data_IF_741099948459
#
_entry.id   IF_741099948459
#
_cell.length_a   1.000
_cell.length_b   1.000
_cell.length_c   1.000
_cell.angle_alpha   90.00
_cell.angle_beta   90.00
_cell.angle_gamma   90.00
#
_symmetry.space_group_name_H-M   'P 1'
#
loop_
_entity.id
_entity.type
_entity.pdbx_description
1 polymer ?
#
# COMPACT_ATOMS: atom_id res chain seq x y z
N UNK A 1 -5.17 16.27 23.83
CA UNK A 1 -4.89 15.12 22.80
C UNK A 1 -4.18 14.30 22.58
N UNK A 2 -2.72 14.79 23.50
CA UNK A 2 -1.69 13.91 23.21
C UNK A 2 -1.90 12.43 23.62
N UNK A 3 -2.78 12.39 24.74
CA UNK A 3 -3.04 11.08 25.28
C UNK A 3 -3.92 10.25 24.59
N UNK A 4 -4.58 10.20 23.47
CA UNK A 4 -4.99 9.73 22.85
C UNK A 4 -4.25 9.41 21.44
N UNK A 5 -3.18 10.42 20.61
CA UNK A 5 -1.99 10.25 19.86
C UNK A 5 -1.11 8.65 20.96
N UNK A 6 -0.86 9.23 21.57
CA UNK A 6 -0.22 7.72 22.66
C UNK A 6 -0.76 6.43 22.86
N UNK A 7 -1.86 6.65 22.79
CA UNK A 7 -2.89 5.52 22.48
C UNK A 7 -3.14 4.85 21.58
N UNK A 8 -3.27 5.60 20.66
CA UNK A 8 -3.07 5.33 18.78
C UNK A 8 -1.60 4.52 18.31
N UNK A 9 -0.70 4.98 19.39
CA UNK A 9 0.69 4.63 18.39
C UNK A 9 1.21 3.51 19.80
N UNK A 10 0.83 3.15 21.06
CA UNK A 10 1.52 2.20 22.05
C UNK A 10 0.81 1.56 22.15
N UNK A 11 -0.67 1.68 22.59
CA UNK A 11 -1.84 0.33 22.78
C UNK A 11 -2.56 -0.51 21.26
N UNK A 12 -2.59 0.67 20.44
CA UNK A 12 -3.45 0.23 19.30
C UNK A 12 -2.34 -0.17 18.11
N UNK A 13 -1.26 0.26 18.42
CA UNK A 13 0.12 0.24 17.11
C UNK A 13 -0.21 0.56 16.16
N UNK A 14 -0.93 1.75 15.55
CA UNK A 14 -1.39 2.13 14.59
C UNK A 14 -0.19 2.41 13.87
N UNK A 15 0.26 2.88 12.52
CA UNK A 15 1.25 2.95 11.61
C UNK A 15 1.81 4.48 11.99
N UNK A 16 3.04 4.65 12.06
CA UNK A 16 3.28 6.31 12.07
C UNK A 16 2.52 6.90 10.85
N UNK A 17 2.32 6.87 9.94
CA UNK A 17 1.36 7.54 8.97
C UNK A 17 0.13 7.75 9.24
N UNK A 18 -0.73 6.42 9.97
CA UNK A 18 -1.72 7.11 10.10
C UNK A 18 -2.24 7.45 11.35
N UNK A 19 -1.24 7.93 12.47
CA UNK A 19 -1.10 8.67 13.46
C UNK A 19 -0.73 10.22 13.29
N UNK A 20 0.22 10.16 11.79
CA UNK A 20 0.56 11.53 11.66
C UNK A 20 -1.03 12.05 10.96
N UNK A 21 -1.18 11.20 10.22
CA UNK A 21 -2.86 11.57 9.67
C UNK A 21 -3.76 12.02 10.59
N UNK A 22 -4.10 11.40 11.61
CA UNK A 22 -4.86 11.26 12.44
C UNK A 22 -4.81 12.56 13.42
N UNK A 23 -3.53 12.92 13.56
CA UNK A 23 -2.95 14.51 14.18
C UNK A 23 -3.26 15.66 13.27
N UNK A 24 -3.04 15.31 11.99
CA UNK A 24 -3.89 16.62 10.84
C UNK A 24 -5.22 16.78 11.13
N UNK A 25 -5.93 15.17 10.92
CA UNK A 25 -7.27 15.58 10.77
C UNK A 25 -7.98 16.09 12.31
N UNK A 26 -7.68 15.48 13.20
CA UNK A 26 -7.79 16.51 14.55
C UNK A 26 -7.81 17.97 14.91
N UNK A 27 -6.47 18.32 14.58
CA UNK A 27 -5.70 19.39 14.18
C UNK A 27 -7.02 20.56 13.39
N UNK A 28 -6.83 20.15 12.50
CA UNK A 28 -7.91 20.88 11.40
C UNK A 28 -9.68 20.60 11.91
N UNK A 29 -9.65 20.22 12.66
CA UNK A 29 -11.28 19.50 13.21
C UNK A 29 -11.15 21.36 14.75
N UNK A 30 -9.97 20.67 15.29
CA UNK A 30 -9.70 21.88 16.19
C UNK A 30 -9.55 23.23 16.42
N UNK A 31 -9.01 23.59 14.72
CA UNK A 31 -8.80 24.60 14.11
C UNK A 31 -10.23 25.49 13.73
N UNK A 32 -11.05 24.48 12.74
CA UNK A 32 -12.09 24.66 12.82
C UNK A 32 -13.24 25.15 13.95
N UNK A 33 -13.12 24.38 15.21
CA UNK A 33 -14.20 24.61 16.39
C UNK A 33 -13.69 26.41 17.10
N UNK A 34 -12.41 26.29 16.78
CA UNK A 34 -11.25 27.72 17.32
C UNK A 34 -12.24 28.69 16.33
N UNK A 35 -12.28 28.60 15.32
CA UNK A 35 -12.38 30.00 14.02
C UNK A 35 -13.94 30.23 14.04
N UNK A 36 -15.01 28.95 13.70
CA UNK A 36 -16.46 29.34 13.89
C UNK A 36 -16.88 29.33 15.42
N UNK A 37 -16.71 28.60 16.29
CA UNK A 37 -17.38 28.58 17.88
C UNK A 37 -16.32 29.15 18.80
N UNK A 38 -15.11 29.51 18.80
CA UNK A 38 -14.08 30.06 19.81
C UNK A 38 -14.10 29.06 20.54
N UNK A 39 -14.14 27.82 20.18
CA UNK A 39 -14.19 26.64 20.72
C UNK A 39 -13.27 25.94 20.96
N UNK A 40 -11.72 25.85 22.39
CA UNK A 40 -10.45 25.74 22.42
C UNK A 40 -10.21 23.99 22.93
N UNK A 41 -11.69 23.46 22.94
CA UNK A 41 -11.69 21.23 23.31
C UNK A 41 -12.40 21.03 22.57
N UNK A 42 -12.11 19.99 21.40
CA UNK A 42 -12.39 19.52 20.56
C UNK A 42 -13.42 18.18 21.58
N UNK A 43 -13.19 17.98 22.55
CA UNK A 43 -13.64 17.36 23.75
C UNK A 43 -15.31 17.80 24.15
N UNK A 44 -15.48 19.28 24.17
CA UNK A 44 -16.39 19.80 23.96
C UNK A 44 -17.45 20.04 22.74
N UNK A 45 -16.99 19.37 21.97
CA UNK A 45 -18.21 19.82 20.85
C UNK A 45 -19.11 18.38 20.63
N UNK A 46 -20.18 19.41 20.37
CA UNK A 46 -21.66 18.90 20.36
C UNK A 46 -21.80 17.83 18.81
N UNK A 47 -22.81 17.42 18.58
CA UNK A 47 -23.34 16.50 17.57
C UNK A 47 -23.62 18.01 16.39
N UNK A 48 -24.33 18.82 16.48
CA UNK A 48 -24.45 19.79 15.40
C UNK A 48 -23.17 20.70 15.04
N UNK A 49 -22.09 20.38 15.63
CA UNK A 49 -20.71 21.50 15.45
C UNK A 49 -20.11 20.33 14.48
N UNK A 50 -20.17 18.90 15.05
CA UNK A 50 -19.31 18.45 14.15
C UNK A 50 -20.06 17.99 12.70
N UNK A 51 -21.51 17.50 12.64
CA UNK A 51 -22.10 17.85 11.61
C UNK A 51 -21.85 19.20 10.87
N UNK A 52 -21.90 20.32 11.25
CA UNK A 52 -21.10 21.38 10.86
C UNK A 52 -20.22 21.35 9.80
N UNK A 53 -19.30 20.66 10.35
CA UNK A 53 -17.60 20.47 10.23
C UNK A 53 -17.79 19.53 8.24
N UNK A 54 -18.57 18.04 9.18
CA UNK A 54 -18.78 17.55 7.95
C UNK A 54 -19.58 17.99 6.40
N UNK A 55 -20.33 18.92 6.63
CA UNK A 55 -21.04 20.17 5.71
C UNK A 55 -19.91 20.62 4.83
N UNK A 56 -19.26 21.56 5.78
CA UNK A 56 -18.36 22.05 4.81
C UNK A 56 -17.16 21.68 4.23
N UNK A 57 -16.69 20.83 4.81
CA UNK A 57 -15.81 19.72 4.55
C UNK A 57 -16.55 19.11 3.25
N UNK A 58 -17.74 18.93 2.81
CA UNK A 58 -18.32 18.48 1.80
C UNK A 58 -18.83 19.76 0.66
N UNK A 59 -19.31 20.69 1.02
CA UNK A 59 -19.10 22.04 0.53
C UNK A 59 -17.66 22.67 0.07
N UNK A 60 -16.27 22.51 0.09
CA UNK A 60 -15.21 22.30 -0.33
C UNK A 60 -14.75 21.74 -1.30
N UNK A 61 -15.67 20.68 -1.88
CA UNK A 61 -15.33 19.79 -2.91
C UNK A 61 -14.26 18.73 -2.65
N UNK A 62 -14.28 18.47 -1.26
CA UNK A 62 -13.03 17.54 -0.76
C UNK A 62 -13.43 15.95 -1.39
N UNK A 63 -12.24 14.98 -1.81
CA UNK A 63 -12.43 13.75 -1.85
C UNK A 63 -13.22 13.06 -0.86
N UNK A 64 -14.24 12.25 -1.03
CA UNK A 64 -15.33 12.10 -0.26
C UNK A 64 -14.53 10.52 0.48
N UNK A 65 -13.29 10.24 0.49
CA UNK A 65 -12.28 9.15 0.70
C UNK A 65 -11.78 9.75 1.86
N UNK A 66 -11.75 11.29 1.49
CA UNK A 66 -10.84 12.49 2.69
C UNK A 66 -11.87 12.43 3.80
N UNK A 67 -12.96 12.74 3.45
CA UNK A 67 -13.97 13.06 4.53
C UNK A 67 -14.39 11.84 5.24
N UNK A 68 -14.36 10.26 4.59
CA UNK A 68 -14.98 9.43 5.53
C UNK A 68 -13.33 9.24 6.50
N UNK A 69 -12.02 9.41 5.87
CA UNK A 69 -11.38 9.13 6.95
C UNK A 69 -11.37 10.64 8.45
N UNK A 70 -11.23 11.68 7.52
CA UNK A 70 -12.08 12.13 9.26
C UNK A 70 -12.42 11.76 10.00
N UNK A 71 -13.75 11.96 9.45
CA UNK A 71 -14.96 11.17 10.07
C UNK A 71 -14.10 10.20 10.92
N UNK A 72 -13.62 8.88 10.00
CA UNK A 72 -12.79 7.99 11.16
C UNK A 72 -12.21 8.39 12.28
N UNK A 73 -11.31 9.37 11.96
CA UNK A 73 -10.62 10.05 12.84
C UNK A 73 -11.61 10.73 14.28
N UNK A 74 -12.66 11.24 13.72
CA UNK A 74 -13.43 11.72 14.81
C UNK A 74 -13.42 10.33 16.16
N UNK A 75 -14.19 9.68 14.95
CA UNK A 75 -15.45 8.29 16.04
C UNK A 75 -14.36 7.76 16.60
N UNK A 76 -12.84 7.26 16.00
CA UNK A 76 -11.89 7.12 17.42
C UNK A 76 -11.29 7.84 18.14
N UNK A 77 -11.35 9.16 18.01
CA UNK A 77 -11.45 9.91 18.86
C UNK A 77 -12.06 9.73 20.36
N UNK A 78 -13.26 10.38 19.83
CA UNK A 78 -14.54 10.09 20.46
C UNK A 78 -14.88 9.03 21.70
N UNK A 79 -15.03 7.87 20.56
CA UNK A 79 -14.83 6.83 21.20
C UNK A 79 -13.69 6.53 22.01
N UNK A 80 -12.31 7.02 22.30
CA UNK A 80 -11.41 6.99 23.17
C UNK A 80 -11.55 8.16 24.54
N UNK A 81 -12.26 9.30 24.29
CA UNK A 81 -12.56 10.13 25.56
C UNK A 81 -13.92 9.42 26.37
N UNK A 82 -15.08 8.72 25.25
CA UNK A 82 -15.85 8.03 26.18
C UNK A 82 -15.41 6.86 27.32
N UNK A 83 -14.21 6.48 26.75
CA UNK A 83 -13.20 5.10 27.45
C UNK A 83 -12.59 5.40 28.56
N UNK A 84 -12.12 6.90 28.69
CA UNK A 84 -11.08 7.54 29.50
C UNK A 84 -12.07 8.09 30.46
N UNK A 85 -13.57 8.30 30.04
CA UNK A 85 -14.52 9.16 31.12
C UNK A 85 -14.01 10.24 30.63
N UNK A 86 -13.80 11.20 30.24
CA UNK A 86 -13.39 12.32 29.55
C UNK A 86 -14.54 12.91 28.92
N UNK A 87 -15.77 12.09 28.33
CA UNK A 87 -16.98 12.85 28.36
C UNK A 87 -18.12 11.55 28.89
N UNK A 88 -19.12 11.97 28.93
CA UNK A 88 -20.51 10.69 29.27
C UNK A 88 -21.31 10.29 27.86
N UNK A 89 -21.19 11.18 27.09
CA UNK A 89 -22.20 10.44 25.71
C UNK A 89 -21.20 10.83 24.63
N UNK A 90 -21.66 9.77 23.48
CA UNK A 90 -20.62 10.19 22.13
C UNK A 90 -21.46 10.60 21.14
N UNK A 91 -20.91 12.10 20.82
CA UNK A 91 -21.39 12.71 19.56
C UNK A 91 -21.32 12.79 18.39
N UNK A 92 -20.87 11.72 18.20
CA UNK A 92 -20.24 11.07 16.82
C UNK A 92 -21.43 10.07 16.52
N UNK A 93 -22.21 9.30 17.38
CA UNK A 93 -22.98 8.37 17.03
C UNK A 93 -24.34 8.29 15.86
N UNK A 94 -24.85 9.73 15.91
CA UNK A 94 -25.52 9.77 14.84
C UNK A 94 -24.99 10.65 13.54
N UNK A 95 -23.54 10.70 13.27
CA UNK A 95 -23.12 11.02 12.04
C UNK A 95 -22.65 10.30 10.81
N UNK A 96 -23.69 10.62 9.93
CA UNK A 96 -23.27 10.01 8.94
C UNK A 96 -22.10 10.70 8.17
N UNK A 97 -21.20 9.56 7.71
CA UNK A 97 -20.32 9.65 6.74
C UNK A 97 -20.60 9.73 5.04
N UNK A 98 -20.44 10.88 4.31
CA UNK A 98 -20.84 10.68 2.62
C UNK A 98 -20.23 9.31 2.51
N UNK A 99 -21.63 9.10 1.27
CA UNK A 99 -21.67 8.10 0.44
C UNK A 99 -20.80 7.78 -0.17
N UNK A 100 -19.70 7.27 -0.64
CA UNK A 100 -19.03 7.01 -1.52
C UNK A 100 -19.77 6.03 -3.00
N UNK A 101 -19.65 7.34 -3.74
CA UNK A 101 -19.75 6.30 -5.07
C UNK A 101 -19.04 5.11 -5.34
N UNK A 102 -19.19 4.42 -5.24
CA UNK A 102 -18.86 2.81 -5.79
C UNK A 102 -18.25 3.07 -6.96
N UNK A 103 -16.66 3.46 -7.34
CA UNK A 103 -16.44 3.91 -8.66
C UNK A 103 -16.04 1.81 -8.65
N UNK A 104 -16.24 1.73 -10.10
CA UNK A 104 -15.72 0.34 -10.19
C UNK A 104 -14.44 0.30 -10.67
N UNK A 105 -13.64 -0.23 -9.77
CA UNK A 105 -11.88 -0.43 -10.05
C UNK A 105 -11.48 -0.38 -11.49
N UNK A 106 -10.72 0.44 -12.36
CA UNK A 106 -10.18 0.22 -13.36
C UNK A 106 -8.82 -0.51 -13.21
N UNK A 107 -8.84 -1.33 -13.73
CA UNK A 107 -7.67 -1.79 -13.75
C UNK A 107 -7.01 -1.71 -15.39
N UNK A 108 -5.66 -2.28 -14.71
CA UNK A 108 -4.42 -1.94 -16.45
C UNK A 108 -4.40 -3.46 -17.33
N UNK A 109 -5.23 -3.26 -18.50
CA UNK A 109 -4.95 -4.30 -19.33
C UNK A 109 -3.88 -5.12 -19.55
N UNK A 110 -3.68 -6.83 -18.99
CA UNK A 110 -2.82 -7.60 -19.47
C UNK A 110 -1.73 -7.37 -20.77
N UNK A 111 -2.37 -7.22 -21.31
CA UNK A 111 -1.63 -7.10 -22.79
C UNK A 111 -0.78 -5.83 -22.73
N UNK A 112 -1.67 -4.46 -22.43
CA UNK A 112 -0.62 -2.76 -22.12
C UNK A 112 0.42 -3.53 -21.23
N UNK A 113 0.17 -4.48 -20.15
CA UNK A 113 1.03 -4.12 -19.13
C UNK A 113 2.48 -5.29 -19.96
N UNK A 114 2.62 -6.15 -20.29
CA UNK A 114 3.03 -7.06 -20.75
C UNK A 114 3.81 -6.31 -22.16
N UNK A 115 2.93 -5.68 -22.98
CA UNK A 115 3.91 -4.79 -24.10
C UNK A 115 4.93 -3.96 -23.22
N UNK A 116 4.73 -2.87 -22.25
CA UNK A 116 5.30 -2.18 -21.45
C UNK A 116 6.34 -3.10 -20.82
N UNK A 117 6.32 -3.81 -19.98
CA UNK A 117 7.15 -4.35 -19.64
C UNK A 117 8.55 -5.19 -20.80
N UNK A 118 7.80 -6.00 -21.76
CA UNK A 118 8.74 -6.52 -22.88
C UNK A 118 9.32 -5.25 -23.88
N UNK A 119 9.18 -4.00 -23.30
CA UNK A 119 9.54 -2.56 -24.16
C UNK A 119 10.74 -2.83 -23.74
N UNK A 120 11.63 -1.89 -25.04
CA UNK A 120 13.19 -1.53 -25.33
C UNK A 120 13.11 -0.15 -24.82
N UNK A 121 12.24 -0.07 -24.11
CA UNK A 121 12.12 1.51 -23.51
C UNK A 121 13.09 1.37 -21.80
N UNK A 122 13.13 -0.06 -21.38
CA UNK A 122 14.22 0.21 -20.26
C UNK A 122 15.46 0.26 -21.31
N UNK A 123 16.47 1.70 -20.47
CA UNK A 123 17.65 1.88 -20.88
C UNK A 123 18.15 0.44 -20.57
N UNK A 124 19.63 0.24 -20.92
CA UNK A 124 20.60 -0.77 -20.23
C UNK A 124 21.30 -0.81 -19.49
N UNK A 125 21.17 0.58 -18.70
CA UNK A 125 22.29 1.08 -17.77
C UNK A 125 21.32 0.76 -16.65
N UNK A 126 22.11 1.12 -15.81
CA UNK A 126 21.88 0.76 -14.09
C UNK A 126 19.86 1.34 -13.57
N UNK A 127 19.99 2.39 -14.66
CA UNK A 127 18.82 3.11 -14.09
C UNK A 127 17.08 2.56 -14.53
N UNK A 128 17.50 1.63 -16.07
CA UNK A 128 17.00 1.26 -17.07
C UNK A 128 15.94 -0.22 -16.21
N UNK A 129 17.11 -0.80 -16.10
CA UNK A 129 17.30 -2.07 -15.47
C UNK A 129 16.40 -1.67 -13.75
N UNK A 130 16.92 -0.97 -13.22
CA UNK A 130 16.67 -0.45 -11.97
C UNK A 130 14.71 -0.55 -12.28
N UNK A 131 14.63 0.47 -12.76
CA UNK A 131 13.04 0.53 -13.05
C UNK A 131 12.09 -0.48 -13.81
N UNK A 132 12.94 -1.41 -14.40
CA UNK A 132 12.52 -2.82 -14.68
C UNK A 132 12.07 -3.64 -13.66
N UNK A 133 13.22 -3.95 -13.18
CA UNK A 133 12.90 -4.36 -11.26
C UNK A 133 12.00 -4.21 -11.06
N UNK A 134 11.79 -3.04 -10.66
CA UNK A 134 10.54 -2.06 -10.01
C UNK A 134 9.77 -2.57 -10.20
N UNK A 135 8.86 -2.54 -11.65
CA UNK A 135 7.99 -2.75 -12.12
C UNK A 135 7.69 -4.48 -12.25
N UNK A 136 8.15 -5.08 -12.27
CA UNK A 136 8.13 -6.47 -12.89
C UNK A 136 7.68 -7.18 -11.51
N UNK A 137 8.90 -6.54 -10.19
CA UNK A 137 8.81 -6.95 -8.54
C UNK A 137 7.40 -6.66 -8.36
N UNK A 138 6.20 -5.68 -8.48
CA UNK A 138 5.44 -4.92 -8.08
C UNK A 138 3.76 -5.63 -8.87
N UNK A 139 4.73 -6.26 -9.87
CA UNK A 139 3.48 -6.82 -11.61
C UNK A 139 3.51 -8.14 -10.75
N UNK A 140 4.77 -8.65 -11.18
CA UNK A 140 5.13 -10.46 -11.29
C UNK A 140 4.97 -10.72 -9.83
N UNK A 141 4.91 -10.24 -8.58
CA UNK A 141 4.46 -11.18 -7.00
C UNK A 141 3.57 -10.34 -6.59
N UNK A 142 2.83 -8.79 -6.85
CA UNK A 142 2.08 -8.35 -6.12
C UNK A 142 2.12 -7.87 -4.83
N UNK A 143 3.54 -7.34 -4.36
CA UNK A 143 3.95 -7.20 -2.98
C UNK A 143 3.05 -5.50 -3.19
N UNK A 144 3.58 -5.28 -1.89
CA UNK A 144 3.37 -3.58 -1.61
C UNK A 144 4.67 -2.86 -2.36
N UNK A 145 4.13 -1.73 -2.36
CA UNK A 145 5.26 -0.88 -2.44
C UNK A 145 6.38 -0.59 -1.16
N UNK A 146 5.70 -0.44 0.07
CA UNK A 146 6.76 -0.80 1.01
C UNK A 146 7.33 -1.66 1.44
N UNK A 147 6.68 -3.17 1.11
CA UNK A 147 7.41 -4.29 1.08
C UNK A 147 8.35 -4.46 0.21
N UNK A 148 8.65 -4.10 -1.03
CA UNK A 148 9.18 -3.62 -2.06
C UNK A 148 10.84 -3.06 -1.66
N UNK A 149 10.62 -2.12 -1.07
CA UNK A 149 11.22 -0.94 -0.59
C UNK A 149 12.14 -1.71 0.33
N UNK A 150 11.46 -2.55 1.81
CA UNK A 150 12.44 -3.63 2.85
C UNK A 150 12.68 -4.70 1.95
N UNK A 151 12.74 -4.80 1.02
CA UNK A 151 13.59 -6.33 0.29
C UNK A 151 14.99 -5.78 0.35
N UNK A 152 15.66 -7.33 0.70
CA UNK A 152 17.22 -6.58 0.77
C UNK A 152 17.89 -7.87 -0.12
N UNK A 153 18.94 -7.89 -0.58
CA UNK A 153 19.81 -8.57 -1.55
C UNK A 153 19.30 -10.12 -1.15
N UNK A 154 20.10 -9.93 0.59
CA UNK A 154 19.71 -11.56 0.65
C UNK A 154 18.57 -11.99 1.48
N UNK A 155 17.30 -11.42 1.43
CA UNK A 155 15.73 -11.81 1.09
C UNK A 155 15.79 -12.77 -0.40
N UNK A 156 16.49 -12.21 -1.31
CA UNK A 156 16.08 -12.90 -2.35
C UNK A 156 16.82 -14.41 -2.97
N UNK A 157 16.24 -14.99 -2.55
CA UNK A 157 16.76 -16.42 -3.34
C UNK A 157 16.75 -17.29 -4.85
N UNK A 158 17.72 -16.90 -5.46
CA UNK A 158 17.17 -17.00 -7.06
C UNK A 158 17.33 -18.82 -6.99
N UNK A 159 18.46 -19.39 -7.14
CA UNK A 159 18.28 -20.94 -6.86
C UNK A 159 16.85 -21.84 -6.33
N UNK A 160 16.50 -21.27 -5.26
CA UNK A 160 15.01 -21.56 -4.53
C UNK A 160 14.03 -20.72 -5.96
N UNK A 161 13.98 -20.02 -6.47
CA UNK A 161 13.37 -19.34 -7.13
C UNK A 161 11.87 -18.44 -5.80
N UNK A 162 12.62 -17.90 -5.08
CA UNK A 162 11.61 -17.01 -4.09
C UNK A 162 12.43 -16.11 -3.72
N UNK A 163 11.93 -14.84 -2.80
CA UNK A 163 11.78 -13.77 -2.15
C UNK A 163 10.93 -14.17 -1.03
N UNK A 164 11.94 -13.80 0.60
CA UNK A 164 11.55 -13.36 1.36
C UNK A 164 11.09 -11.76 1.41
N UNK A 165 10.15 -11.51 1.99
CA UNK A 165 9.17 -10.47 2.51
C UNK A 165 8.30 -10.22 3.20
N UNK A 166 8.89 -9.10 4.14
CA UNK A 166 8.47 -8.26 5.36
C UNK A 166 6.81 -7.69 4.94
N UNK A 167 5.68 -7.61 5.72
CA UNK A 167 4.61 -7.13 5.39
C UNK A 167 4.15 -6.42 6.62
N UNK A 168 3.03 -5.83 6.81
CA UNK A 168 2.68 -5.76 8.33
C UNK A 168 2.60 -6.20 9.31
N UNK A 169 3.43 -5.95 10.78
CA UNK A 169 2.88 -6.86 11.71
C UNK A 169 4.38 -7.40 12.08
N UNK A 170 5.40 -7.07 10.93
CA UNK A 170 6.60 -7.68 10.77
C UNK A 170 6.62 -9.23 10.35
N UNK A 171 5.47 -9.80 9.87
CA UNK A 171 4.89 -10.77 9.33
C UNK A 171 5.54 -11.23 8.44
N UNK A 172 6.38 -12.26 7.54
CA UNK A 172 7.27 -12.71 6.81
C UNK A 172 6.87 -13.58 6.18
N UNK A 173 6.58 -13.55 4.61
CA UNK A 173 6.06 -14.68 3.97
C UNK A 173 7.13 -14.83 2.70
N UNK A 174 7.15 -15.86 2.32
CA UNK A 174 8.24 -16.14 0.71
C UNK A 174 6.98 -15.93 -0.23
N UNK A 175 7.42 -15.46 -1.28
CA UNK A 175 7.20 -15.00 -2.71
C UNK A 175 7.59 -15.67 -3.69
N UNK A 176 6.92 -16.63 -4.41
CA UNK A 176 7.63 -17.04 -6.01
C UNK A 176 8.01 -16.19 -6.89
N UNK A 177 9.46 -16.34 -7.08
CA UNK A 177 9.79 -15.73 -8.18
C UNK A 177 9.31 -16.43 -9.61
N UNK A 178 8.94 -15.49 -10.81
CA UNK A 178 8.89 -16.20 -11.95
C UNK A 178 9.99 -16.18 -12.73
N UNK A 179 10.65 -17.58 -14.12
CA UNK A 179 12.20 -17.44 -14.55
C UNK A 179 12.28 -15.81 -15.15
N UNK A 180 11.27 -15.19 -15.57
CA UNK A 180 11.59 -14.11 -15.74
C UNK A 180 12.44 -12.60 -15.48
N UNK A 181 11.38 -12.36 -14.11
CA UNK A 181 12.03 -12.16 -13.12
C UNK A 181 12.80 -12.24 -12.66
N UNK A 182 13.37 -14.04 -12.10
CA UNK A 182 15.24 -14.27 -11.81
C UNK A 182 15.44 -13.42 -12.71
N UNK A 183 15.76 -13.74 -14.07
CA UNK A 183 16.66 -12.84 -15.21
C UNK A 183 16.72 -11.71 -15.13
N UNK A 184 15.74 -10.88 -14.26
CA UNK A 184 16.01 -9.27 -14.48
C UNK A 184 16.65 -9.16 -13.18
N UNK A 185 15.87 -10.11 -11.96
CA UNK A 185 16.84 -9.24 -10.77
C UNK A 185 18.44 -9.98 -10.70
N UNK A 186 18.74 -11.02 -11.54
CA UNK A 186 20.16 -11.19 -11.90
C UNK A 186 20.97 -10.21 -12.94
N UNK A 187 20.52 -9.44 -13.67
CA UNK A 187 20.93 -8.51 -14.56
C UNK A 187 20.96 -7.13 -13.61
N UNK A 188 19.70 -6.83 -13.04
CA UNK A 188 19.96 -5.64 -12.39
C UNK A 188 21.32 -6.23 -10.96
N UNK A 189 21.45 -7.10 -10.76
CA UNK A 189 22.23 -7.54 -9.44
C UNK A 189 23.60 -7.13 -10.00
N UNK A 190 23.65 -7.69 -11.31
CA UNK A 190 24.97 -7.65 -11.46
C UNK A 190 25.52 -5.99 -12.17
N UNK A 191 24.42 -5.15 -12.66
CA UNK A 191 24.97 -3.94 -13.09
C UNK A 191 25.18 -2.99 -11.89
N UNK A 192 24.44 -3.28 -10.86
CA UNK A 192 24.60 -2.92 -9.45
C UNK A 192 25.73 -2.83 -8.86
N UNK A 193 26.34 -4.23 -8.97
CA UNK A 193 27.43 -4.53 -8.19
C UNK A 193 28.64 -4.20 -9.52
N UNK A 194 28.40 -3.98 -10.44
CA UNK A 194 29.25 -3.38 -11.45
C UNK A 194 29.53 -1.51 -10.63
N UNK A 195 28.25 -0.98 -10.94
CA UNK A 195 28.31 0.77 -10.65
C UNK A 195 28.88 1.27 -9.36
N UNK A 196 28.03 0.05 -8.10
CA UNK A 196 28.75 0.22 -6.87
C UNK A 196 29.25 -0.33 -5.81
N UNK A 197 29.99 -1.58 -6.62
CA UNK A 197 30.45 -2.79 -5.93
C UNK A 197 29.60 -3.47 -4.68
N UNK A 198 28.28 -2.84 -3.98
CA UNK A 198 27.73 -3.56 -3.22
C UNK A 198 26.94 -4.74 -3.42
N UNK A 199 27.30 -5.78 -3.06
CA UNK A 199 26.26 -6.94 -3.46
C UNK A 199 25.62 -7.18 -1.97
N UNK A 200 25.43 -6.80 -0.76
CA UNK A 200 24.66 -6.59 0.43
C UNK A 200 23.88 -5.48 0.56
N UNK A 201 22.55 -5.75 1.42
CA UNK A 201 22.14 -4.61 1.85
C UNK A 201 20.85 -4.42 1.28
N UNK A 202 20.09 -3.12 1.17
CA UNK A 202 18.85 -2.87 0.30
C UNK A 202 19.24 -2.91 -1.28
N UNK A 203 18.28 -4.45 -1.72
CA UNK A 203 17.90 -4.73 -3.01
C UNK A 203 17.70 -3.13 -4.01
N UNK A 204 16.78 -2.60 -3.57
CA UNK A 204 16.95 -1.25 -4.87
C UNK A 204 17.67 -0.28 -4.28
N UNK A 205 18.46 0.12 -5.31
CA UNK A 205 19.22 1.51 -4.83
C UNK A 205 18.76 2.86 -5.69
N UNK A 206 19.05 3.84 -5.68
CA UNK A 206 18.65 5.18 -6.32
C UNK A 206 20.20 5.15 -7.28
N UNK A 207 20.03 6.16 -8.06
CA UNK A 207 21.06 6.23 -8.85
C UNK A 207 22.70 7.00 -8.35
N UNK A 208 22.43 6.90 -6.90
CA UNK A 208 23.45 7.52 -5.80
C UNK A 208 23.72 5.91 -5.31
N UNK A 209 23.24 5.12 -5.03
CA UNK A 209 23.92 4.06 -4.67
C UNK A 209 23.16 3.93 -2.98
N UNK A 210 22.51 4.86 -3.11
CA UNK A 210 21.02 4.91 -1.63
C UNK A 210 20.40 4.25 -1.61
N UNK A 211 20.17 3.39 -0.29
CA UNK A 211 18.47 3.06 -0.31
C UNK A 211 17.25 4.21 -0.85
N UNK A 212 16.69 2.61 -1.80
CA UNK A 212 15.41 3.63 -2.52
C UNK A 212 14.22 3.86 -1.83
N UNK A 213 13.42 4.76 -1.69
CA UNK A 213 12.32 5.46 -1.09
C UNK A 213 11.23 5.82 -1.64
N UNK A 214 9.81 5.55 -1.00
CA UNK A 214 8.61 5.31 -1.58
C UNK A 214 8.21 6.04 -2.62
N UNK A 215 8.89 7.70 -2.62
CA UNK A 215 8.09 8.41 -3.76
C UNK A 215 9.24 8.49 -4.71
N UNK A 216 10.20 8.13 -4.75
CA UNK A 216 10.71 7.62 -5.83
C UNK A 216 10.07 5.80 -6.94
N UNK A 217 9.81 5.00 -5.74
CA UNK A 217 8.87 4.26 -6.98
C UNK A 217 7.66 4.83 -7.14
N UNK A 218 7.25 5.65 -6.72
CA UNK A 218 5.63 6.05 -6.96
C UNK A 218 5.95 6.63 -7.94
N UNK A 219 6.70 7.66 -8.78
CA UNK A 219 7.09 8.34 -9.53
C UNK A 219 7.52 7.19 -10.81
N UNK A 220 8.57 6.14 -10.36
CA UNK A 220 9.28 5.21 -11.62
C UNK A 220 7.56 4.80 -12.33
N UNK A 221 6.73 4.27 -11.29
CA UNK A 221 5.71 3.54 -11.23
C UNK A 221 4.93 4.43 -12.64
N UNK A 222 4.58 5.36 -11.94
CA UNK A 222 3.86 6.34 -12.59
C UNK A 222 3.97 6.97 -14.07
N UNK A 223 5.58 6.86 -14.17
CA UNK A 223 6.12 7.46 -15.41
C UNK A 223 5.91 6.54 -16.46
N UNK A 224 5.71 4.96 -16.41
CA UNK A 224 6.18 4.11 -17.09
C UNK A 224 4.31 3.96 -17.62
N UNK A 225 3.45 3.78 -16.64
CA UNK A 225 2.29 3.48 -16.66
C UNK A 225 1.31 4.46 -17.44
N UNK A 226 2.09 5.71 -17.18
CA UNK A 226 1.38 7.11 -17.73
C UNK A 226 1.55 6.82 -19.53
N UNK A 227 2.47 5.65 -19.97
CA UNK A 227 2.41 5.08 -21.13
C UNK A 227 1.84 4.57 -21.94
N UNK A 228 0.61 3.62 -21.22
CA UNK A 228 -0.06 2.87 -21.30
C UNK A 228 -1.59 3.19 -20.69
N UNK A 229 -1.92 3.96 -20.31
CA UNK A 229 -2.96 4.24 -19.54
C UNK A 229 -3.30 5.96 -19.40
N UNK A 230 -4.19 6.23 -19.76
CA UNK A 230 -4.59 7.87 -19.59
C UNK A 230 -5.57 7.76 -18.23
N UNK A 231 -5.55 6.85 -17.53
CA UNK A 231 -6.80 7.62 -16.82
C UNK A 231 -5.31 7.77 -15.04
N UNK A 232 -5.58 8.24 -14.59
CA UNK A 232 -4.65 8.94 -13.67
C UNK A 232 -5.00 8.02 -11.99
N UNK A 233 -6.19 7.51 -11.99
CA UNK A 233 -6.42 6.14 -11.55
C UNK A 233 -5.80 5.50 -11.22
N UNK A 234 -5.28 5.52 -12.53
CA UNK A 234 -4.13 3.32 -12.48
C UNK A 234 -2.67 4.21 -12.67
N UNK A 235 -2.17 5.39 -12.50
CA UNK A 235 -0.98 5.30 -13.02
C UNK A 235 -0.08 5.61 -11.13
N UNK A 236 -0.32 4.27 -10.62
CA UNK A 236 0.36 4.27 -9.06
C UNK A 236 0.66 2.85 -8.73
N UNK A 237 1.68 2.56 -7.91
CA UNK A 237 2.07 1.26 -7.94
C UNK A 237 0.74 -0.17 -6.82
N UNK A 238 -0.29 0.40 -6.00
CA UNK A 238 -1.43 -0.19 -6.16
C UNK A 238 -2.12 -0.90 -7.17
N UNK A 239 -1.96 0.22 -8.49
CA UNK A 239 -2.84 -0.32 -9.40
C UNK A 239 -2.08 -1.96 -9.98
N UNK A 240 -0.99 -1.80 -10.48
CA UNK A 240 0.58 -3.18 -10.90
C UNK A 240 -0.17 -4.53 -9.79
N UNK A 241 -0.55 -4.37 -8.42
CA UNK A 241 -0.90 -5.68 -7.56
C UNK A 241 -2.54 -5.99 -7.91
N UNK A 242 -3.35 -4.68 -7.93
CA UNK A 242 -4.86 -5.00 -8.44
C UNK A 242 -4.66 -5.86 -9.45
N UNK A 243 -4.32 -5.15 -10.63
CA UNK A 243 -4.11 -6.07 -11.91
C UNK A 243 -3.52 -7.54 -11.72
N UNK A 244 -2.31 -7.45 -11.57
CA UNK A 244 -1.98 -9.07 -10.95
C UNK A 244 -2.62 -9.59 -10.05
N UNK A 245 -3.38 -9.09 -9.19
CA UNK A 245 -4.82 -10.07 -8.47
C UNK A 245 -5.70 -10.23 -9.31
N UNK A 246 -6.32 -9.19 -10.28
CA UNK A 246 -7.19 -9.79 -11.51
C UNK A 246 -6.81 -10.78 -12.36
N UNK A 247 -5.64 -10.22 -13.07
CA UNK A 247 -5.25 -11.28 -13.88
C UNK A 247 -5.30 -12.71 -13.58
N UNK A 248 -4.40 -13.17 -12.23
CA UNK A 248 -4.33 -14.44 -11.38
C UNK A 248 -5.81 -15.28 -11.36
N UNK A 249 -6.91 -14.04 -11.23
CA UNK A 249 -8.14 -15.15 -11.24
C UNK A 249 -8.67 -15.07 -12.34
N UNK A 250 -8.66 -14.57 -13.55
CA UNK A 250 -8.93 -14.23 -14.66
C UNK A 250 -8.33 -15.79 -15.54
N UNK A 251 -7.53 -15.89 -14.77
CA UNK A 251 -6.45 -17.21 -15.20
C UNK A 251 -7.57 -18.57 -14.52
N UNK A 252 -7.75 -18.60 -13.88
CA UNK A 252 -8.15 -19.56 -12.82
C UNK A 252 -7.63 -19.55 -11.53
N UNK A 253 -6.77 -18.91 -11.07
CA UNK A 253 -5.98 -19.09 -9.80
C UNK A 253 -7.22 -19.44 -8.91
N UNK A 254 -7.11 -20.21 -7.42
CA UNK A 254 -8.33 -20.41 -6.33
C UNK A 254 -7.34 -18.99 -5.43
N UNK A 255 -8.94 -17.90 -5.16
CA UNK A 255 -9.40 -17.00 -4.37
C UNK A 255 -8.11 -17.11 -3.26
N UNK A 256 -8.21 -18.19 -2.78
CA UNK A 256 -7.00 -17.96 -1.18
C UNK A 256 -6.26 -18.24 -1.65
N UNK A 257 -5.27 -19.17 -2.69
CA UNK A 257 -3.78 -18.79 -3.47
C UNK A 257 -3.68 -17.34 -3.52
N UNK A 258 -4.69 -16.32 -3.98
CA UNK A 258 -4.42 -15.05 -4.32
C UNK A 258 -4.26 -14.76 -2.58
N UNK A 259 -4.82 -14.73 -2.03
CA UNK A 259 -4.80 -14.34 -0.86
C UNK A 259 -3.88 -14.42 -0.02
N UNK A 260 -3.33 -15.63 -0.03
CA UNK A 260 -1.82 -15.97 0.58
C UNK A 260 -0.25 -15.44 0.15
N UNK A 261 -0.23 -15.38 -1.33
CA UNK A 261 0.48 -14.12 -2.13
C UNK A 261 0.43 -13.00 -1.91
N UNK A 262 -0.28 -12.45 -1.61
CA UNK A 262 -0.73 -11.22 -1.48
C UNK A 262 -0.87 -10.69 0.18
N UNK A 263 -0.86 -11.30 1.33
CA UNK A 263 -0.78 -11.40 1.99
C UNK A 263 -1.81 -10.42 2.79
N UNK A 264 -3.25 -10.20 3.12
CA UNK A 264 -3.95 -9.63 3.14
C UNK A 264 -5.01 -10.07 4.76
N UNK A 265 -4.65 -9.21 5.58
CA UNK A 265 -4.87 -9.67 7.33
C UNK A 265 -6.01 -9.62 7.92
N UNK A 266 -7.31 -9.69 6.93
CA UNK A 266 -9.00 -9.78 7.58
C UNK A 266 -10.21 -10.21 6.59
N UNK A 267 -10.82 -11.10 6.81
CA UNK A 267 -11.33 -11.70 8.02
C UNK A 267 -11.12 -12.90 7.59
N UNK A 268 -11.16 -14.03 9.10
CA UNK A 268 -10.96 -14.16 9.88
C UNK A 268 -9.68 -14.62 10.66
N UNK A 269 -8.79 -14.16 11.83
CA UNK A 269 -7.91 -15.04 12.05
C UNK A 269 -7.65 -16.31 13.21
N UNK A 270 -7.54 -17.64 12.30
CA UNK A 270 -6.97 -18.37 13.59
C UNK A 270 -6.05 -19.13 13.30
N UNK A 271 -4.74 -19.52 13.68
CA UNK A 271 -3.63 -20.03 13.00
C UNK A 271 -4.34 -21.96 12.70
N UNK A 272 -4.25 -21.50 11.86
CA UNK A 272 -4.19 -23.08 10.86
C UNK A 272 -3.28 -23.06 9.16
N UNK A 273 -2.28 -21.90 8.83
CA UNK A 273 -1.74 -22.44 7.93
C UNK A 273 -0.56 -21.71 7.52
N UNK A 274 0.16 -22.60 8.36
CA UNK A 274 1.70 -22.56 8.49
C UNK A 274 2.56 -23.38 7.36
N UNK A 275 1.12 -24.38 6.97
CA UNK A 275 1.98 -25.37 6.01
C UNK A 275 0.80 -25.21 4.06
N UNK A 276 1.01 -24.42 4.02
CA UNK A 276 1.12 -24.45 2.16
C UNK A 276 2.56 -24.39 1.90
N UNK A 277 2.37 -25.47 1.34
CA UNK A 277 3.96 -25.32 0.57
C UNK A 277 4.31 -24.36 -0.43
N UNK A 278 5.25 -23.83 -0.48
CA UNK A 278 6.00 -22.79 -1.73
C UNK A 278 5.50 -23.94 -2.94
N UNK A 279 5.54 -25.25 -3.27
CA UNK A 279 5.15 -25.80 -4.41
C UNK A 279 3.80 -25.66 -5.04
N UNK A 280 2.78 -25.19 -3.87
CA UNK A 280 1.39 -25.22 -4.50
C UNK A 280 1.21 -23.48 -4.86
N UNK A 281 1.69 -22.87 -4.19
CA UNK A 281 2.14 -21.42 -4.17
C UNK A 281 2.78 -21.55 -6.04
N UNK A 282 3.54 -21.70 -6.27
CA UNK A 282 4.73 -22.04 -7.44
C UNK A 282 3.56 -22.51 -7.91
N UNK A 283 2.73 -23.83 -8.25
CA UNK A 283 2.04 -23.94 -9.20
C UNK A 283 0.70 -23.80 -10.09
N UNK A 284 0.17 -22.76 -8.96
CA UNK A 284 -0.90 -21.76 -8.91
C UNK A 284 -0.42 -20.58 -9.71
N UNK A 285 0.94 -19.89 -9.81
CA UNK A 285 1.68 -18.67 -10.15
C UNK A 285 1.96 -19.48 -11.56
N UNK A 286 2.48 -20.89 -12.07
CA UNK A 286 2.96 -21.12 -13.24
C UNK A 286 1.50 -21.26 -14.29
N UNK A 287 0.44 -21.94 -13.92
CA UNK A 287 -0.92 -21.94 -14.50
C UNK A 287 -0.97 -20.64 -15.30
N UNK A 288 -1.03 -19.58 -14.15
CA UNK A 288 -1.40 -18.39 -14.55
C UNK A 288 -0.48 -17.82 -15.13
N UNK A 289 1.15 -18.07 -15.18
CA UNK A 289 2.17 -17.42 -15.91
C UNK A 289 2.31 -18.18 -16.76
N UNK A 290 2.29 -18.98 -17.98
CA UNK A 290 2.73 -20.11 -18.43
C UNK A 290 3.94 -19.49 -19.55
N UNK A 291 4.13 -18.05 -20.17
CA UNK A 291 5.09 -17.65 -20.91
C UNK A 291 5.82 -16.76 -20.04
N UNK A 292 5.97 -16.56 -18.92
CA UNK A 292 6.40 -15.48 -18.47
C UNK A 292 7.65 -16.23 -17.73
#
# INVERSE_FOLDING_TARGET
>A
MDAFFDYLRFERRYSPHTVTSYQTDLGQFAAYLKSAFELTDPAQATHPLIRGWVVELMEQNLDPRTVNRKVACLRSYYKFLLRTGSIAANPMLRIKAPKMAKKLPEFVPEEALNGLLNSFEFGDDFAGRRDQLVLEMLYGTGIRLSELIGIHAEDVSLGAGTVRVTGKGNKQRLVPLNPSLKLVIEQYQLQRAQEFGATAGPLLLTDKGEPMYEKFVYRTVQRYLSQITTSKAQQHPHALRHAFATHLLGKGADLNSIKELLGHASLAATQVYTHLSVDRLKSVFEQAHPRA
#
